data_IF_840544456880
#
_entry.id   IF_840544456880
#
_cell.length_a   1.000
_cell.length_b   1.000
_cell.length_c   1.000
_cell.angle_alpha   90.00
_cell.angle_beta   90.00
_cell.angle_gamma   90.00
#
_symmetry.space_group_name_H-M   'P 1'
#
loop_
_entity.id
_entity.type
_entity.pdbx_description
1 polymer ?
#
# COMPACT_ATOMS: atom_id res chain seq x y z
N UNK A 1 -3.63 23.28 -11.29
CA UNK A 1 -4.53 22.26 -11.05
C UNK A 1 -4.28 21.08 -11.14
N UNK A 2 -3.48 20.94 -11.91
CA UNK A 2 -3.69 19.45 -12.81
C UNK A 2 -2.74 18.85 -12.17
N UNK A 3 -1.84 19.22 -10.95
CA UNK A 3 -1.31 18.81 -10.14
C UNK A 3 -2.05 18.05 -9.12
N UNK A 4 -2.85 18.13 -9.56
CA UNK A 4 -3.57 17.05 -8.79
C UNK A 4 -3.98 16.07 -9.06
N UNK A 5 -3.77 15.51 -10.26
CA UNK A 5 -3.62 14.00 -10.74
C UNK A 5 -2.79 13.31 -10.17
N UNK A 6 -1.28 14.45 -9.87
CA UNK A 6 -0.55 13.15 -9.01
C UNK A 6 -1.11 12.52 -7.96
N UNK A 7 -1.98 13.60 -6.91
CA UNK A 7 -1.78 13.19 -5.44
C UNK A 7 -2.83 12.33 -5.80
N UNK A 8 -4.14 11.79 -7.01
CA UNK A 8 -5.25 11.55 -6.78
C UNK A 8 -5.17 10.15 -6.26
N UNK A 9 -6.01 9.72 -5.38
CA UNK A 9 -6.23 8.56 -4.60
C UNK A 9 -7.26 7.96 -4.69
N UNK A 10 -7.33 6.79 -4.88
CA UNK A 10 -8.17 6.23 -5.29
C UNK A 10 -8.56 4.99 -4.24
N UNK A 11 -9.81 4.84 -4.11
CA UNK A 11 -10.47 3.73 -3.05
C UNK A 11 -10.33 2.37 -3.48
N UNK A 12 -9.70 2.01 -2.94
CA UNK A 12 -9.37 0.59 -2.63
C UNK A 12 -9.48 -0.72 -1.49
N UNK A 13 -9.56 -1.83 -1.91
CA UNK A 13 -10.16 -2.87 -0.34
C UNK A 13 -9.52 -4.20 -0.78
N UNK A 14 -8.02 -4.12 -0.47
CA UNK A 14 -7.21 -5.08 -0.80
C UNK A 14 -6.51 -4.89 0.21
N UNK A 15 -5.75 -6.41 0.81
CA UNK A 15 -5.34 -6.90 1.89
C UNK A 15 -3.75 -6.91 1.56
N UNK A 16 -3.03 -6.35 2.61
CA UNK A 16 -1.72 -5.92 2.72
C UNK A 16 -1.35 -6.04 3.80
N UNK A 17 0.24 -6.91 3.35
CA UNK A 17 0.81 -7.51 4.84
C UNK A 17 1.83 -6.31 4.76
N UNK A 18 2.20 -6.13 5.99
CA UNK A 18 3.54 -5.29 6.68
C UNK A 18 3.92 -5.58 6.99
N UNK A 19 5.38 -5.70 6.86
CA UNK A 19 6.71 -6.20 7.08
C UNK A 19 7.55 -5.13 8.00
N UNK A 20 8.43 -4.97 8.96
CA UNK A 20 9.06 -4.18 9.52
C UNK A 20 10.58 -4.70 9.75
N UNK A 21 11.83 -4.34 9.26
CA UNK A 21 12.69 -5.13 9.46
C UNK A 21 12.61 -6.67 9.25
N UNK A 22 11.67 -7.28 8.50
CA UNK A 22 11.94 -8.33 8.22
C UNK A 22 11.07 -8.87 8.68
N UNK A 23 10.36 -8.38 9.83
CA UNK A 23 9.11 -8.94 10.85
C UNK A 23 8.11 -8.79 10.47
N UNK A 24 6.89 -9.89 10.26
CA UNK A 24 5.59 -9.34 9.60
C UNK A 24 5.05 -8.97 10.86
N UNK A 25 4.22 -7.65 10.80
CA UNK A 25 3.50 -6.87 11.57
C UNK A 25 2.01 -7.15 11.49
N UNK A 26 2.07 -7.53 10.65
CA UNK A 26 0.25 -7.49 10.64
C UNK A 26 0.09 -7.24 8.98
N UNK A 27 -1.12 -7.81 8.73
CA UNK A 27 -1.79 -8.25 7.53
C UNK A 27 -3.29 -6.98 7.77
N UNK A 28 -3.31 -6.21 7.18
CA UNK A 28 -4.55 -4.88 7.23
C UNK A 28 -5.13 -4.45 5.80
N UNK A 29 -6.08 -3.85 5.69
CA UNK A 29 -6.51 -3.26 4.51
C UNK A 29 -5.95 -2.00 3.99
N UNK A 30 -6.38 -1.93 2.94
CA UNK A 30 -5.32 -0.49 1.85
C UNK A 30 -6.86 -0.20 1.67
N UNK A 31 -6.70 1.38 2.36
CA UNK A 31 -8.39 2.24 2.11
C UNK A 31 -7.97 2.63 0.42
N UNK A 32 -6.67 3.63 0.41
CA UNK A 32 -7.06 3.88 -0.85
C UNK A 32 -5.55 3.96 -1.38
N UNK A 33 -5.39 4.33 -2.43
CA UNK A 33 -3.76 4.27 -3.10
C UNK A 33 -4.08 5.12 -4.14
N UNK A 34 -2.69 5.69 -3.98
CA UNK A 34 -2.09 6.50 -5.52
C UNK A 34 -0.76 6.46 -6.24
N UNK A 35 -0.22 7.34 -7.17
CA UNK A 35 1.04 7.21 -7.36
C UNK A 35 2.10 7.06 -6.21
N UNK A 36 2.12 7.92 -5.16
CA UNK A 36 3.24 8.43 -4.69
C UNK A 36 2.76 7.62 -3.01
N UNK A 37 1.62 6.59 -3.20
CA UNK A 37 1.47 6.28 -1.42
C UNK A 37 0.10 5.47 -1.54
N UNK A 38 -0.02 4.93 -0.32
CA UNK A 38 -1.27 4.38 0.32
C UNK A 38 -1.73 4.67 1.71
N UNK A 39 -2.65 4.41 2.04
CA UNK A 39 -3.00 4.55 3.42
C UNK A 39 -4.05 3.15 3.94
N UNK A 40 -3.14 2.70 4.81
CA UNK A 40 -3.68 1.14 5.36
C UNK A 40 -4.62 1.83 6.45
N UNK A 41 -5.19 0.77 6.75
CA UNK A 41 -6.59 0.85 8.15
C UNK A 41 -5.61 -0.29 9.03
N UNK A 42 -4.71 0.22 9.64
CA UNK A 42 -3.57 0.19 11.01
C UNK A 42 -3.66 0.48 12.09
N UNK A 43 -3.46 -0.57 13.15
CA UNK A 43 -3.53 0.84 14.60
C UNK A 43 -2.28 1.33 14.56
N UNK A 44 -2.15 2.38 15.02
CA UNK A 44 -0.89 3.64 14.88
C UNK A 44 0.07 2.96 16.26
N UNK A 45 -0.21 2.63 17.18
CA UNK A 45 0.88 1.85 17.96
C UNK A 45 1.52 0.90 17.03
N UNK A 46 1.55 -0.17 15.67
CA UNK A 46 2.23 -1.02 15.68
C UNK A 46 3.66 -0.60 14.80
N UNK A 47 3.66 0.85 14.25
CA UNK A 47 4.66 1.60 13.64
C UNK A 47 4.09 2.93 13.95
N UNK A 48 5.69 3.23 14.59
CA UNK A 48 6.24 4.58 14.28
C UNK A 48 6.54 5.41 12.86
N UNK A 49 6.24 6.54 13.05
CA UNK A 49 6.45 7.45 12.24
C UNK A 49 7.98 7.42 11.77
N UNK A 50 7.91 7.50 10.35
CA UNK A 50 9.61 7.55 9.85
C UNK A 50 9.98 6.30 9.61
N UNK A 51 9.01 5.08 9.72
CA UNK A 51 9.29 3.76 9.70
C UNK A 51 9.35 3.40 8.23
N UNK A 52 10.79 2.25 7.89
CA UNK A 52 10.16 2.32 6.84
C UNK A 52 9.97 0.15 6.69
N UNK A 53 8.94 0.34 6.25
CA UNK A 53 8.93 -1.15 5.73
C UNK A 53 8.41 -1.76 4.26
N UNK A 54 8.33 -2.80 4.41
CA UNK A 54 7.97 -3.55 3.39
C UNK A 54 6.56 -3.94 2.79
N UNK A 55 6.07 -3.56 2.11
CA UNK A 55 4.32 -3.95 1.71
C UNK A 55 3.93 -4.93 0.86
N UNK A 56 3.36 -5.71 1.26
CA UNK A 56 3.54 -6.99 0.41
C UNK A 56 1.29 -6.63 -0.02
N UNK A 57 1.44 -6.42 -1.57
CA UNK A 57 -0.42 -6.52 -2.21
C UNK A 57 -0.95 -7.78 -2.26
N UNK A 58 -2.26 -8.02 -2.27
CA UNK A 58 -2.48 -9.53 -1.79
C UNK A 58 -3.39 -9.56 -2.74
N UNK A 59 -2.74 -10.11 -4.71
CA UNK A 59 -4.17 -9.66 -4.87
C UNK A 59 -4.49 -11.63 -5.67
N UNK A 60 -5.74 -11.75 -5.82
CA UNK A 60 -6.68 -12.37 -5.76
C UNK A 60 -6.70 -13.47 -4.81
N UNK A 61 -7.11 -15.02 -4.77
CA UNK A 61 -7.97 -15.23 -3.43
C UNK A 61 -7.51 -16.53 -3.40
N UNK A 62 -7.40 -16.84 -2.12
CA UNK A 62 -7.03 -18.47 -2.35
C UNK A 62 -5.29 -18.65 -2.10
N UNK A 63 -4.98 -20.00 -2.78
CA UNK A 63 -3.86 -20.09 -3.00
C UNK A 63 -3.32 -19.49 -4.07
N UNK A 64 -3.50 -19.02 -5.09
CA UNK A 64 -3.63 -18.36 -6.19
C UNK A 64 -3.15 -17.01 -6.27
N UNK A 65 -3.43 -16.42 -5.14
CA UNK A 65 -2.84 -14.93 -4.87
C UNK A 65 -1.22 -14.93 -4.42
N UNK A 66 -1.68 -13.53 -5.42
CA UNK A 66 0.07 -13.50 -5.54
C UNK A 66 0.30 -12.33 -5.12
N UNK A 67 1.45 -11.97 -4.63
CA UNK A 67 2.13 -10.95 -3.95
C UNK A 67 3.01 -9.86 -4.55
N UNK A 68 2.70 -8.31 -4.04
CA UNK A 68 3.21 -7.71 -4.83
C UNK A 68 3.99 -6.54 -4.18
N UNK A 69 5.48 -6.80 -4.07
CA UNK A 69 5.86 -6.11 -2.58
C UNK A 69 6.48 -4.43 -3.66
N UNK A 70 6.30 -4.09 -2.61
CA UNK A 70 6.50 -2.22 -2.57
C UNK A 70 6.91 -1.85 -1.46
N UNK A 71 8.32 -1.12 -1.06
CA UNK A 71 8.62 -0.58 -0.05
C UNK A 71 7.76 0.86 -0.04
N UNK A 72 8.08 1.06 1.37
CA UNK A 72 7.49 2.65 2.08
C UNK A 72 7.82 2.55 3.20
N UNK A 73 7.86 4.24 3.69
CA UNK A 73 8.01 4.64 4.78
C UNK A 73 6.60 5.57 5.30
N UNK A 74 6.37 4.86 6.44
CA UNK A 74 5.28 5.89 7.32
C UNK A 74 5.38 7.25 7.29
N UNK A 75 4.42 8.19 6.56
CA UNK A 75 4.55 9.58 6.69
C UNK A 75 3.55 10.52 7.53
N UNK A 76 2.23 9.57 8.10
CA UNK A 76 1.72 10.07 8.79
C UNK A 76 0.53 9.39 9.25
N UNK A 77 0.15 9.51 10.81
CA UNK A 77 -0.19 8.74 11.31
C UNK A 77 -1.40 9.63 11.96
N UNK A 78 -2.92 8.81 11.90
CA UNK A 78 -4.68 9.06 12.35
C UNK A 78 -5.07 8.25 13.01
N UNK A 79 -5.79 8.33 13.84
CA UNK A 79 -6.75 7.72 14.48
C UNK A 79 -7.59 6.42 13.91
N UNK A 80 -6.96 6.71 12.61
CA UNK A 80 -8.24 5.44 11.33
C UNK A 80 -7.12 4.58 10.78
N UNK A 81 -5.67 5.43 10.82
CA UNK A 81 -4.74 4.35 9.83
C UNK A 81 -3.34 5.43 9.93
N UNK A 82 -2.42 5.13 8.99
CA UNK A 82 -1.49 5.21 8.24
C UNK A 82 -1.27 5.83 7.05
N UNK A 83 -0.73 6.72 6.92
CA UNK A 83 -0.03 7.08 5.15
C UNK A 83 1.07 7.12 5.58
N UNK A 84 1.48 6.26 3.90
CA UNK A 84 2.87 5.65 3.47
C UNK A 84 3.24 5.83 2.51
N UNK A 85 4.59 6.86 2.37
CA UNK A 85 5.04 6.67 0.79
C UNK A 85 5.77 5.79 0.26
N UNK A 86 5.34 5.37 -0.93
CA UNK A 86 6.36 4.83 -1.56
C UNK A 86 7.79 5.38 -1.78
N UNK A 87 8.90 4.51 -1.70
CA UNK A 87 10.04 4.80 -1.40
C UNK A 87 10.81 3.90 -2.37
N UNK A 88 12.43 3.61 -2.57
CA UNK A 88 13.04 3.13 -3.51
C UNK A 88 12.10 2.70 -4.97
N UNK A 89 11.72 3.56 -5.44
CA UNK A 89 10.82 2.66 -6.57
C UNK A 89 10.83 2.91 -7.69
N UNK A 90 12.00 1.39 -8.00
CA UNK A 90 12.22 1.36 -9.29
C UNK A 90 11.41 0.85 -10.30
N UNK A 91 12.04 0.13 -11.58
CA UNK A 91 10.98 -0.20 -12.28
C UNK A 91 10.07 -1.23 -11.66
N UNK A 92 10.60 -2.23 -11.16
CA UNK A 92 9.78 -3.36 -10.61
C UNK A 92 8.30 -2.86 -9.62
N UNK A 93 9.20 -2.05 -8.64
CA UNK A 93 8.24 -1.16 -7.92
C UNK A 93 6.81 -0.90 -8.68
N UNK A 94 7.39 0.10 -9.89
CA UNK A 94 6.43 0.75 -10.85
C UNK A 94 5.37 -0.26 -11.03
N UNK A 95 6.36 -1.40 -11.99
CA UNK A 95 5.22 -2.84 -12.31
C UNK A 95 4.22 -3.32 -11.58
N UNK A 96 4.74 -3.24 -10.23
CA UNK A 96 3.74 -3.93 -9.31
C UNK A 96 2.67 -3.33 -8.91
N UNK A 97 3.21 -1.70 -8.68
CA UNK A 97 2.41 -0.64 -8.37
C UNK A 97 0.69 -0.67 -9.71
N UNK A 98 1.26 -0.73 -10.61
CA UNK A 98 0.33 -1.19 -12.01
C UNK A 98 -0.55 -2.16 -11.74
N UNK A 99 0.06 -3.63 -11.46
CA UNK A 99 -0.61 -4.63 -11.50
C UNK A 99 -1.74 -4.19 -10.18
N UNK A 100 -1.43 -3.89 -8.90
CA UNK A 100 -2.55 -3.25 -7.84
C UNK A 100 -3.23 -2.51 -8.36
N UNK A 101 -2.87 -1.46 -9.02
CA UNK A 101 -3.81 -0.57 -9.59
C UNK A 101 -4.98 -0.92 -10.70
N UNK A 102 -4.90 -1.91 -11.41
CA UNK A 102 -5.43 -2.98 -12.53
C UNK A 102 -6.25 -3.64 -11.72
N UNK A 103 -5.70 -4.46 -10.80
CA UNK A 103 -6.56 -5.02 -10.50
C UNK A 103 -7.91 -4.47 -9.21
N UNK A 104 -7.47 -3.43 -9.05
CA UNK A 104 -8.99 -2.62 -8.49
C UNK A 104 -9.60 -1.94 -9.59
N UNK A 105 -8.83 -2.02 -10.57
CA UNK A 105 -9.81 -1.25 -11.72
C UNK A 105 -10.94 -2.58 -12.01
N UNK A 106 -10.12 -3.78 -11.99
CA UNK A 106 -11.28 -4.68 -12.37
C UNK A 106 -12.20 -5.01 -11.89
N UNK A 107 -11.99 -5.19 -10.22
CA UNK A 107 -13.08 -5.14 -8.97
C UNK A 107 -13.78 -4.30 -9.25
N UNK A 108 -13.66 -3.05 -9.58
CA UNK A 108 -14.49 -2.30 -9.96
C UNK A 108 -16.01 -2.27 -10.71
N UNK A 109 -15.57 -3.29 -11.39
CA UNK A 109 -16.68 -3.53 -12.20
C UNK A 109 -17.61 -4.85 -12.01
#
# INVERSE_FOLDING_TARGET
MIERRWTTRTPINLDVEVLCHGAGLAVCKALDIGLGGVFLKITPDELLLDSNVELFFLLGAGESRIKHKIKAKVVRTTPHGMGLMFRDFDATAFRSLQEVLGYKDIQAQ
#
